data_IF_862121432259
#
_entry.id   IF_862121432259
#
_cell.length_a   1.000
_cell.length_b   1.000
_cell.length_c   1.000
_cell.angle_alpha   90.00
_cell.angle_beta   90.00
_cell.angle_gamma   90.00
#
_symmetry.space_group_name_H-M   'P 1'
#
loop_
_entity.id
_entity.type
_entity.pdbx_description
1 polymer ?
#
# COMPACT_ATOMS: atom_id res chain seq x y z
N UNK A 1 -57.98 6.06 45.01
CA UNK A 1 -57.76 5.77 43.49
C UNK A 1 -57.67 7.11 43.26
N UNK A 2 -56.86 7.80 42.03
CA UNK A 2 -55.96 7.56 41.38
C UNK A 2 -54.60 7.92 41.20
N UNK A 3 -53.60 7.04 40.23
CA UNK A 3 -52.14 7.25 40.71
C UNK A 3 -51.93 8.67 39.83
N UNK A 4 -50.72 8.76 39.91
CA UNK A 4 -49.62 9.87 39.15
C UNK A 4 -49.07 9.18 37.72
N UNK A 5 -48.92 10.07 37.04
CA UNK A 5 -47.80 9.43 36.21
C UNK A 5 -47.26 11.00 35.14
N UNK A 6 -45.76 12.02 35.55
CA UNK A 6 -45.36 12.44 34.55
C UNK A 6 -44.31 12.50 35.06
N UNK A 7 -43.30 12.20 34.90
CA UNK A 7 -41.95 12.13 35.17
C UNK A 7 -40.92 12.17 33.86
N UNK A 8 -41.05 13.58 33.46
CA UNK A 8 -39.90 13.81 32.38
C UNK A 8 -38.54 13.86 32.64
N UNK A 9 -38.53 12.49 31.88
CA UNK A 9 -36.83 11.90 31.42
C UNK A 9 -36.25 12.97 31.11
N UNK A 10 -35.30 13.87 32.00
CA UNK A 10 -34.29 14.68 31.49
C UNK A 10 -33.30 14.02 31.00
N UNK A 11 -32.52 13.61 29.56
CA UNK A 11 -31.58 13.18 29.05
C UNK A 11 -30.39 13.63 29.23
N UNK A 12 -30.05 14.07 30.27
CA UNK A 12 -28.06 14.91 30.99
C UNK A 12 -27.56 14.53 29.29
N UNK A 13 -27.46 15.31 28.46
CA UNK A 13 -26.17 15.23 28.12
C UNK A 13 -25.18 14.91 28.37
N UNK A 14 -24.59 13.95 28.69
CA UNK A 14 -22.88 13.65 29.33
C UNK A 14 -22.34 13.89 27.95
N UNK A 15 -20.97 14.57 28.48
CA UNK A 15 -19.96 15.30 27.48
C UNK A 15 -19.92 14.28 26.48
N UNK A 16 -20.28 14.39 25.24
CA UNK A 16 -19.31 14.25 24.15
C UNK A 16 -18.07 14.84 24.27
N UNK A 17 -16.86 14.17 24.63
CA UNK A 17 -15.77 14.73 24.41
C UNK A 17 -15.71 14.63 23.10
N UNK A 18 -16.03 15.89 22.16
CA UNK A 18 -15.24 15.65 20.44
C UNK A 18 -13.71 15.13 20.73
N UNK A 19 -13.91 14.00 19.73
CA UNK A 19 -12.46 13.87 19.53
C UNK A 19 -11.67 14.73 19.35
N UNK A 20 -10.62 14.64 19.96
CA UNK A 20 -9.85 15.49 19.46
C UNK A 20 -8.90 15.86 18.03
N UNK A 21 -9.74 16.87 17.19
CA UNK A 21 -9.15 17.25 15.68
C UNK A 21 -7.72 17.03 15.29
N UNK A 22 -6.63 16.46 15.46
CA UNK A 22 -5.55 16.76 14.85
C UNK A 22 -5.09 16.80 13.31
N UNK A 23 -5.06 18.10 12.72
CA UNK A 23 -4.82 18.21 11.28
C UNK A 23 -3.01 17.98 11.12
N UNK A 24 -2.56 16.96 9.96
CA UNK A 24 -1.47 16.84 9.82
C UNK A 24 -1.41 17.11 8.18
N UNK A 25 -1.07 18.26 7.81
CA UNK A 25 -0.90 18.93 6.75
C UNK A 25 -0.01 19.79 6.57
N UNK A 26 0.36 20.22 5.22
CA UNK A 26 1.27 21.52 5.24
C UNK A 26 1.07 22.64 4.38
N UNK A 27 2.03 23.48 3.45
CA UNK A 27 1.35 24.38 2.64
C UNK A 27 1.13 23.36 1.24
N UNK A 28 2.19 22.66 1.12
CA UNK A 28 2.14 21.75 -0.31
C UNK A 28 2.40 19.70 0.07
N UNK A 29 2.15 19.36 -0.63
CA UNK A 29 2.34 17.55 -0.28
C UNK A 29 3.86 17.44 0.07
N UNK A 30 4.52 18.24 0.12
CA UNK A 30 6.02 18.10 0.56
C UNK A 30 6.54 17.80 2.06
N UNK A 31 5.71 19.50 2.24
CA UNK A 31 5.59 19.60 3.76
C UNK A 31 4.55 18.86 4.60
N UNK A 32 3.72 18.40 3.91
CA UNK A 32 2.71 17.72 4.54
C UNK A 32 2.82 15.87 4.61
N UNK A 33 4.12 15.50 3.68
CA UNK A 33 4.77 14.52 3.79
C UNK A 33 5.52 14.33 5.07
N UNK A 34 6.42 15.66 5.34
CA UNK A 34 7.21 15.53 6.52
C UNK A 34 6.79 15.97 7.72
N UNK A 35 5.61 16.39 7.98
CA UNK A 35 4.59 16.37 8.87
C UNK A 35 3.86 15.49 9.44
N UNK A 36 3.68 14.56 8.31
CA UNK A 36 3.48 12.88 9.00
C UNK A 36 4.73 12.38 9.45
N UNK A 37 5.64 12.45 8.60
CA UNK A 37 6.95 11.62 9.19
C UNK A 37 7.42 11.91 9.87
N UNK A 38 7.37 13.52 10.69
CA UNK A 38 7.93 13.81 12.17
C UNK A 38 7.02 13.16 12.92
N UNK A 39 6.04 12.72 13.14
CA UNK A 39 4.90 11.92 13.97
C UNK A 39 5.56 10.62 14.21
N UNK A 40 6.55 10.02 13.28
CA UNK A 40 7.37 8.85 13.66
C UNK A 40 8.51 8.92 13.91
N UNK A 41 9.53 10.45 14.01
CA UNK A 41 10.77 10.52 14.05
C UNK A 41 11.85 9.60 14.93
N UNK A 42 11.23 9.54 16.10
CA UNK A 42 12.01 8.30 17.12
C UNK A 42 12.29 7.16 16.29
N UNK A 43 11.60 6.15 15.39
CA UNK A 43 10.80 5.26 14.93
C UNK A 43 11.24 4.79 13.93
N UNK A 44 11.79 6.17 13.12
CA UNK A 44 12.43 5.72 11.84
C UNK A 44 14.09 4.96 11.29
N UNK A 45 13.86 3.81 10.69
CA UNK A 45 14.71 2.87 10.23
C UNK A 45 15.09 3.21 9.05
N UNK A 46 14.52 3.61 8.18
CA UNK A 46 15.14 4.09 6.68
C UNK A 46 13.87 5.09 6.47
N UNK A 47 14.66 5.81 5.22
CA UNK A 47 13.61 6.84 4.62
C UNK A 47 13.61 6.22 3.11
N UNK A 48 12.22 6.56 2.76
CA UNK A 48 11.34 6.17 1.17
C UNK A 48 11.02 7.80 0.21
N UNK A 49 12.41 7.73 -0.74
CA UNK A 49 11.99 9.24 -1.31
C UNK A 49 10.70 8.88 -2.32
N UNK A 50 10.01 9.12 -2.71
CA UNK A 50 9.05 9.02 -3.62
C UNK A 50 8.99 10.37 -5.02
N UNK A 51 8.21 10.51 -5.72
CA UNK A 51 7.68 11.36 -6.76
C UNK A 51 6.90 11.94 -6.02
N UNK A 52 6.22 13.19 -5.87
CA UNK A 52 5.28 13.56 -5.55
C UNK A 52 4.20 14.25 -6.69
N UNK A 53 4.21 14.14 -7.70
CA UNK A 53 3.50 14.45 -8.61
C UNK A 53 3.24 13.39 -9.72
N UNK A 54 3.80 12.36 -9.44
CA UNK A 54 3.31 10.68 -9.97
C UNK A 54 2.74 9.85 -8.84
N UNK A 55 1.94 9.15 -8.51
CA UNK A 55 1.33 8.35 -7.80
C UNK A 55 1.64 6.81 -7.98
N UNK A 56 2.42 6.33 -9.24
CA UNK A 56 2.33 4.79 -9.31
C UNK A 56 3.49 4.35 -7.98
N UNK A 57 4.72 4.71 -8.24
CA UNK A 57 5.41 4.89 -7.36
C UNK A 57 5.48 5.04 -5.94
N UNK A 58 4.40 5.55 -5.54
CA UNK A 58 3.72 5.61 -4.08
C UNK A 58 3.23 4.47 -3.85
N UNK A 59 2.19 3.72 -4.47
CA UNK A 59 1.48 3.26 -4.43
C UNK A 59 2.33 2.13 -4.04
N UNK A 60 3.32 1.54 -4.91
CA UNK A 60 4.31 0.42 -4.84
C UNK A 60 5.58 0.99 -3.50
N UNK A 61 5.32 2.14 -3.14
CA UNK A 61 6.48 2.27 -1.83
C UNK A 61 5.76 2.14 -0.13
N UNK A 62 3.98 2.07 -0.19
CA UNK A 62 3.32 2.03 1.07
C UNK A 62 3.79 1.08 1.65
N UNK A 63 3.71 -0.57 1.40
CA UNK A 63 3.91 -1.16 1.72
C UNK A 63 5.11 -1.77 2.20
N UNK A 64 6.13 -1.19 1.54
CA UNK A 64 7.33 -1.50 1.27
C UNK A 64 7.86 -0.56 2.42
N UNK A 65 7.56 0.58 2.79
CA UNK A 65 7.80 1.45 3.83
C UNK A 65 7.59 0.97 4.81
N UNK A 66 6.26 0.62 5.16
CA UNK A 66 5.73 0.15 6.64
C UNK A 66 6.84 -1.19 6.81
N UNK A 67 7.37 -2.21 6.10
CA UNK A 67 8.36 -2.94 6.23
C UNK A 67 9.91 -2.78 6.65
N UNK A 68 10.12 -1.59 6.10
CA UNK A 68 11.40 -1.16 6.65
C UNK A 68 11.45 -0.43 7.27
N UNK A 69 10.18 0.20 8.23
CA UNK A 69 10.09 1.34 9.57
C UNK A 69 10.42 2.47 8.62
N UNK A 70 10.03 2.72 7.53
CA UNK A 70 10.51 3.63 6.53
C UNK A 70 9.41 5.10 6.79
N UNK A 71 9.85 6.26 7.22
CA UNK A 71 8.82 7.62 6.91
C UNK A 71 8.91 7.89 5.05
N UNK A 72 8.17 8.26 4.72
CA UNK A 72 7.95 8.52 3.43
C UNK A 72 7.86 9.59 3.26
N UNK A 73 8.47 10.36 2.34
CA UNK A 73 9.08 12.07 1.40
C UNK A 73 8.49 12.06 0.50
N UNK A 74 7.96 12.79 0.20
CA UNK A 74 7.69 13.39 -1.62
C UNK A 74 8.61 14.54 -2.13
N UNK A 75 8.99 14.09 -3.36
CA UNK A 75 10.00 15.05 -3.60
C UNK A 75 9.73 15.83 -4.96
N UNK A 76 9.49 16.61 -5.66
CA UNK A 76 9.70 17.04 -6.96
C UNK A 76 10.98 16.14 -8.19
N UNK A 77 10.72 16.09 -9.18
CA UNK A 77 11.27 15.37 -9.74
C UNK A 77 13.11 15.68 -10.26
N UNK A 78 13.02 17.03 -9.71
CA UNK A 78 14.85 17.33 -9.72
C UNK A 78 15.18 18.52 -8.61
N UNK A 79 14.25 17.78 -7.67
CA UNK A 79 14.54 18.86 -5.95
C UNK A 79 13.97 18.38 -5.36
N UNK A 80 14.78 18.08 -4.09
CA UNK A 80 14.20 17.79 -2.53
C UNK A 80 13.92 19.21 -2.16
N UNK A 81 12.91 19.26 -1.38
CA UNK A 81 12.49 20.62 -0.63
C UNK A 81 13.22 20.94 0.61
N UNK A 82 13.52 21.93 1.00
CA UNK A 82 14.18 22.43 2.18
C UNK A 82 13.82 21.61 3.31
N UNK A 83 12.38 21.77 3.40
CA UNK A 83 11.70 21.22 4.46
C UNK A 83 11.96 19.19 4.81
N UNK A 84 12.23 18.75 3.88
CA UNK A 84 12.59 17.97 3.80
C UNK A 84 14.04 17.36 3.73
N UNK A 85 14.80 18.07 3.43
CA UNK A 85 16.34 18.20 3.82
C UNK A 85 16.46 18.26 5.34
N UNK A 86 15.91 19.41 6.15
CA UNK A 86 15.74 19.78 7.07
C UNK A 86 15.68 18.61 8.12
N UNK A 87 14.57 17.98 7.41
CA UNK A 87 13.85 16.84 8.23
C UNK A 87 14.86 15.35 8.37
N UNK A 88 15.35 15.18 7.39
CA UNK A 88 16.22 14.28 7.11
C UNK A 88 17.56 14.65 7.82
N UNK A 89 18.46 15.37 7.82
CA UNK A 89 19.64 15.96 8.63
C UNK A 89 19.06 15.98 10.04
N UNK A 90 17.96 16.30 10.66
CA UNK A 90 17.59 16.55 12.24
C UNK A 90 17.39 15.23 12.55
N UNK A 91 16.92 14.18 12.05
CA UNK A 91 15.59 12.93 12.22
C UNK A 91 15.86 11.86 11.96
N UNK A 92 17.45 11.26 11.10
CA UNK A 92 17.45 10.27 10.53
C UNK A 92 19.07 10.11 10.33
N UNK A 93 19.84 9.38 11.06
CA UNK A 93 20.70 8.66 11.15
C UNK A 93 21.51 8.47 9.89
N UNK A 94 22.95 9.01 9.56
CA UNK A 94 23.39 8.73 8.53
C UNK A 94 23.92 7.18 7.72
N UNK A 95 23.79 6.71 8.67
CA UNK A 95 23.99 5.44 8.14
C UNK A 95 22.68 4.50 7.95
N UNK A 96 21.53 5.18 8.57
CA UNK A 96 20.25 4.55 7.89
C UNK A 96 19.64 4.45 6.24
N UNK A 97 19.00 3.99 5.96
CA UNK A 97 18.95 3.74 4.44
C UNK A 97 17.76 4.46 3.48
N UNK A 98 18.17 4.95 2.80
CA UNK A 98 17.47 6.08 1.89
C UNK A 98 16.77 5.26 0.43
N UNK A 99 15.91 4.94 0.39
CA UNK A 99 15.75 4.11 -0.65
C UNK A 99 14.30 5.85 -2.08
N UNK A 100 15.21 5.25 -2.93
CA UNK A 100 14.43 6.46 -3.66
C UNK A 100 13.73 5.42 -4.85
N UNK A 101 12.49 5.58 -4.84
CA UNK A 101 11.43 4.37 -5.70
C UNK A 101 11.15 5.33 -6.77
N UNK A 102 11.27 4.70 -8.30
CA UNK A 102 11.40 5.33 -9.53
C UNK A 102 12.22 5.76 -9.98
N UNK A 103 12.29 5.92 -11.52
CA UNK A 103 13.30 6.03 -12.49
C UNK A 103 13.59 7.38 -12.44
N UNK A 104 15.13 7.27 -12.99
CA UNK A 104 15.58 8.74 -13.32
C UNK A 104 14.42 10.11 -14.03
N UNK A 105 13.55 9.92 -14.74
CA UNK A 105 12.70 10.64 -15.24
C UNK A 105 11.58 11.13 -14.03
N UNK A 106 11.23 10.34 -12.83
CA UNK A 106 10.62 10.55 -11.80
C UNK A 106 11.34 11.56 -10.78
N UNK A 107 12.41 10.78 -10.59
CA UNK A 107 13.16 11.29 -9.16
C UNK A 107 14.31 11.26 -10.01
N UNK A 108 15.13 12.51 -10.62
CA UNK A 108 16.32 12.67 -10.90
C UNK A 108 17.52 12.35 -9.80
N UNK A 109 18.74 12.10 -10.75
CA UNK A 109 20.11 11.65 -10.03
C UNK A 109 20.49 13.00 -9.00
N UNK A 110 19.84 14.71 -9.59
CA UNK A 110 20.04 15.41 -8.91
C UNK A 110 19.56 14.99 -7.28
N UNK A 111 18.17 14.59 -7.10
CA UNK A 111 18.00 14.63 -6.11
C UNK A 111 18.76 13.24 -5.02
N UNK A 112 19.12 12.53 -5.62
CA UNK A 112 19.87 11.60 -5.14
C UNK A 112 21.58 12.05 -4.74
N UNK A 113 21.73 12.70 -5.11
CA UNK A 113 23.46 13.68 -5.14
C UNK A 113 22.90 14.66 -4.07
N UNK A 114 21.65 15.09 -3.96
CA UNK A 114 21.36 16.23 -2.84
C UNK A 114 21.61 15.26 -1.42
N UNK A 115 21.17 14.22 -1.82
CA UNK A 115 20.71 13.15 -0.26
C UNK A 115 22.26 12.93 -0.19
N UNK A 116 23.22 12.21 -1.18
CA UNK A 116 24.30 11.51 -1.08
C UNK A 116 25.51 12.84 0.19
N UNK A 117 25.22 13.84 -0.42
CA UNK A 117 26.19 15.24 0.08
C UNK A 117 25.95 15.62 1.47
N UNK A 118 24.59 15.43 1.93
CA UNK A 118 24.09 15.43 3.09
C UNK A 118 25.18 14.44 3.89
N UNK A 119 26.02 13.12 3.37
CA UNK A 119 26.54 12.46 4.33
C UNK A 119 26.02 10.96 4.17
N UNK A 120 24.28 10.75 3.70
CA UNK A 120 23.64 9.75 3.90
C UNK A 120 24.68 8.76 2.83
N UNK A 121 25.39 6.97 3.90
CA UNK A 121 26.19 6.43 2.87
C UNK A 121 25.18 5.52 2.32
N UNK A 122 23.90 5.37 2.78
CA UNK A 122 23.35 4.20 2.24
C UNK A 122 22.37 4.50 1.12
N UNK A 123 22.48 5.09 0.20
CA UNK A 123 21.71 5.74 -0.76
C UNK A 123 21.26 4.45 -2.17
N UNK A 124 19.76 3.84 -2.09
CA UNK A 124 19.54 2.98 -3.01
C UNK A 124 18.42 3.45 -3.80
N UNK A 125 18.67 3.16 -5.23
CA UNK A 125 17.33 3.41 -5.78
C UNK A 125 16.76 2.38 -6.14
N UNK A 126 15.46 2.49 -6.42
CA UNK A 126 14.30 0.57 -6.73
C UNK A 126 13.75 1.66 -7.53
N UNK A 127 13.79 0.73 -9.22
CA UNK A 127 13.05 1.52 -10.41
C UNK A 127 13.32 0.36 -11.73
N UNK A 128 11.82 0.57 -12.40
CA UNK A 128 11.94 -0.55 -13.51
C UNK A 128 11.90 0.40 -14.51
N UNK A 129 11.88 0.04 -16.18
CA UNK A 129 11.67 0.77 -17.46
C UNK A 129 10.22 1.02 -17.37
N UNK A 130 8.95 0.69 -16.50
CA UNK A 130 7.64 1.20 -16.69
C UNK A 130 7.33 1.14 -15.08
N UNK A 131 6.05 1.22 -14.59
CA UNK A 131 5.34 0.92 -13.14
C UNK A 131 4.81 -0.11 -12.77
N UNK A 132 4.80 -0.96 -13.17
CA UNK A 132 4.52 -2.70 -13.12
C UNK A 132 6.13 -3.08 -13.42
N UNK A 133 7.04 -2.75 -13.67
CA UNK A 133 8.40 -2.97 -13.83
C UNK A 133 8.73 -2.22 -12.30
N UNK A 134 8.69 -1.58 -11.77
CA UNK A 134 9.29 -0.87 -10.70
C UNK A 134 8.39 -1.18 -9.20
N UNK A 135 7.19 -1.59 -9.53
CA UNK A 135 6.43 -2.20 -8.14
C UNK A 135 6.94 -3.67 -8.08
N UNK A 136 7.48 -4.61 -9.12
CA UNK A 136 8.14 -5.76 -9.26
C UNK A 136 9.47 -5.56 -8.54
N UNK A 137 10.15 -4.84 -9.10
CA UNK A 137 11.17 -4.26 -8.34
C UNK A 137 11.56 -4.12 -7.11
N UNK A 138 10.28 -3.53 -5.98
CA UNK A 138 10.16 -3.01 -4.68
C UNK A 138 9.57 -4.43 -4.29
N UNK A 139 8.63 -5.31 -4.97
CA UNK A 139 8.00 -6.31 -4.09
C UNK A 139 9.30 -7.62 -3.98
N UNK A 140 10.19 -7.68 -5.10
CA UNK A 140 11.87 -8.15 -4.66
C UNK A 140 12.09 -7.98 -3.31
N UNK A 141 12.60 -6.74 -3.09
CA UNK A 141 12.82 -6.40 -1.74
C UNK A 141 12.42 -6.19 -0.89
N UNK A 142 10.48 -6.62 -0.71
CA UNK A 142 10.18 -7.01 0.51
C UNK A 142 10.47 -8.37 1.26
N UNK A 143 11.09 -9.14 0.54
CA UNK A 143 11.17 -10.21 1.32
C UNK A 143 10.16 -10.91 1.53
N UNK A 144 8.89 -10.64 0.55
CA UNK A 144 7.69 -11.26 1.08
C UNK A 144 7.70 -12.87 1.53
N UNK A 145 7.07 -12.86 2.86
CA UNK A 145 7.04 -14.49 3.76
C UNK A 145 5.96 -15.46 3.35
N UNK A 146 6.69 -16.40 2.77
CA UNK A 146 5.62 -17.63 1.89
C UNK A 146 4.34 -17.67 2.63
N UNK A 147 3.39 -17.64 1.82
CA UNK A 147 2.15 -17.74 2.25
C UNK A 147 1.18 -16.34 2.79
N UNK A 148 1.88 -15.15 2.88
CA UNK A 148 0.96 -13.76 2.95
C UNK A 148 0.53 -13.08 1.35
N UNK A 149 -0.86 -13.13 1.54
CA UNK A 149 -1.69 -12.45 1.11
C UNK A 149 -1.13 -11.23 0.48
N UNK A 150 -1.51 -11.81 -1.55
CA UNK A 150 -1.04 -10.52 -2.57
C UNK A 150 -2.07 -9.63 -2.54
N UNK A 151 -2.28 -8.48 -2.83
CA UNK A 151 -3.13 -7.80 -3.34
C UNK A 151 -3.05 -7.26 -4.49
N UNK A 152 -3.87 -8.20 -5.41
CA UNK A 152 -3.97 -7.16 -7.28
C UNK A 152 -4.62 -6.43 -7.81
N UNK A 153 -3.98 -4.92 -7.87
CA UNK A 153 -4.12 -3.91 -8.34
C UNK A 153 -4.54 -3.37 -9.99
N UNK A 154 -5.36 -3.00 -10.44
CA UNK A 154 -4.90 -2.44 -11.73
C UNK A 154 -3.83 -1.00 -11.51
N UNK A 155 -2.60 -0.94 -12.32
CA UNK A 155 -2.21 0.50 -12.46
C UNK A 155 -2.73 1.25 -13.31
N UNK A 156 -4.14 1.12 -14.10
CA UNK A 156 -4.56 2.34 -14.97
C UNK A 156 -5.68 3.18 -13.91
N UNK A 157 -6.18 2.39 -13.29
CA UNK A 157 -6.82 2.94 -12.54
C UNK A 157 -6.17 3.61 -11.24
N UNK A 158 -6.32 4.90 -10.76
CA UNK A 158 -5.91 5.55 -9.45
C UNK A 158 -6.69 5.39 -8.11
N UNK A 159 -7.52 5.43 -8.51
CA UNK A 159 -8.84 5.24 -7.19
C UNK A 159 -8.38 3.95 -6.55
N UNK A 160 -8.31 3.16 -7.21
CA UNK A 160 -8.10 1.48 -6.83
C UNK A 160 -6.94 1.41 -5.82
N UNK A 161 -6.11 1.74 -5.80
CA UNK A 161 -4.63 1.58 -5.62
C UNK A 161 -4.33 2.01 -4.29
N UNK A 162 -4.79 3.09 -4.18
CA UNK A 162 -4.77 4.33 -2.99
C UNK A 162 -5.87 3.79 -1.83
N UNK A 163 -6.73 3.54 -2.56
CA UNK A 163 -8.24 2.64 -1.16
C UNK A 163 -7.84 1.67 -0.70
N UNK A 164 -7.10 0.69 -1.52
CA UNK A 164 -6.93 -0.46 -0.84
C UNK A 164 -5.43 -0.69 0.08
N UNK A 165 -4.34 0.69 -0.37
CA UNK A 165 -3.06 0.79 0.34
C UNK A 165 -3.22 0.78 1.36
N UNK A 166 -4.09 1.11 2.50
CA UNK A 166 -4.21 1.34 3.85
C UNK A 166 -4.58 0.32 4.74
N UNK A 167 -5.37 -0.89 3.74
CA UNK A 167 -5.36 -2.08 4.18
C UNK A 167 -4.43 -2.96 4.05
N UNK A 168 -3.57 -2.94 3.18
CA UNK A 168 -2.65 -3.29 2.45
C UNK A 168 -1.37 -3.34 3.46
N UNK A 169 -1.27 -1.70 4.02
CA UNK A 169 -0.18 -1.72 5.09
C UNK A 169 -0.63 -2.26 6.50
N UNK A 170 -1.92 -2.54 7.16
CA UNK A 170 -2.24 -3.16 7.68
C UNK A 170 -1.93 -4.22 8.15
N UNK A 171 -2.06 -4.92 7.21
CA UNK A 171 -2.09 -6.42 6.79
C UNK A 171 -0.50 -7.30 6.08
N UNK A 172 0.25 -5.70 6.37
CA UNK A 172 1.63 -6.04 5.56
C UNK A 172 1.33 -7.13 3.94
N UNK A 173 0.36 -6.90 3.70
CA UNK A 173 0.00 -7.69 2.62
C UNK A 173 0.76 -6.98 1.23
N UNK A 174 1.57 -7.17 0.04
CA UNK A 174 2.09 -6.38 -1.12
C UNK A 174 0.87 -6.29 -1.93
N UNK A 175 1.26 -5.42 -2.59
CA UNK A 175 0.52 -4.55 -3.93
C UNK A 175 1.19 -5.30 -5.12
N UNK A 176 0.34 -5.96 -5.65
CA UNK A 176 0.82 -6.72 -7.35
C UNK A 176 0.21 -5.46 -8.21
N UNK A 177 0.82 -4.61 -8.84
CA UNK A 177 -0.11 -3.63 -10.04
C UNK A 177 0.21 -4.83 -11.33
N UNK A 178 -1.35 -4.90 -12.07
CA UNK A 178 -1.40 -5.40 -13.53
C UNK A 178 -1.66 -4.56 -14.03
N UNK A 179 -1.65 -5.00 -15.47
CA UNK A 179 -2.45 -3.95 -16.38
C UNK A 179 -2.68 -5.47 -17.84
N UNK A 180 -2.96 -4.91 -18.37
CA UNK A 180 -3.87 -5.84 -19.76
C UNK A 180 -2.60 -6.14 -20.42
N UNK A 181 -1.46 -5.67 -20.36
CA UNK A 181 -0.29 -5.71 -21.52
C UNK A 181 0.74 -6.69 -20.95
N UNK A 182 2.23 -6.00 -20.76
CA UNK A 182 2.97 -6.80 -20.74
C UNK A 182 3.55 -7.47 -19.36
N UNK A 183 3.09 -8.54 -18.73
CA UNK A 183 2.86 -9.29 -17.47
C UNK A 183 3.88 -10.53 -16.34
N UNK A 184 4.94 -10.43 -17.56
CA UNK A 184 5.96 -11.14 -17.45
C UNK A 184 6.35 -11.21 -16.07
N UNK A 185 6.85 -10.31 -15.85
CA UNK A 185 7.64 -9.56 -13.84
C UNK A 185 6.42 -9.75 -13.18
N UNK A 186 5.10 -9.97 -13.19
CA UNK A 186 3.92 -9.81 -12.53
C UNK A 186 3.89 -11.39 -12.10
N UNK A 187 4.06 -12.48 -13.40
CA UNK A 187 3.59 -13.61 -13.47
C UNK A 187 5.12 -14.48 -12.53
N UNK A 188 6.16 -13.87 -12.66
CA UNK A 188 8.02 -14.39 -11.68
C UNK A 188 7.28 -13.80 -10.75
N UNK A 189 6.65 -13.06 -10.22
CA UNK A 189 6.72 -12.78 -9.06
C UNK A 189 5.80 -13.23 -8.21
N UNK A 190 4.79 -13.93 -8.88
CA UNK A 190 3.34 -14.62 -8.44
C UNK A 190 4.09 -16.04 -8.37
N UNK A 191 4.52 -16.65 -9.66
CA UNK A 191 5.58 -18.18 -9.68
C UNK A 191 6.26 -17.95 -8.61
N UNK A 192 7.16 -17.17 -8.02
CA UNK A 192 8.23 -17.27 -6.63
C UNK A 192 7.12 -17.98 -5.41
N UNK A 193 5.86 -17.56 -5.07
CA UNK A 193 5.32 -17.23 -4.17
C UNK A 193 4.59 -19.20 -4.37
N UNK A 194 5.36 -19.72 -3.10
CA UNK A 194 4.71 -21.52 -2.99
C UNK A 194 3.14 -21.30 -2.55
N UNK A 195 2.59 -20.70 -1.95
CA UNK A 195 1.11 -20.32 -1.45
C UNK A 195 0.69 -18.95 -2.25
N UNK A 196 -0.40 -18.94 -3.15
CA UNK A 196 -0.80 -17.77 -3.30
C UNK A 196 -2.39 -17.70 -2.69
N UNK A 197 -2.66 -16.36 -1.59
CA UNK A 197 -3.46 -15.88 -1.47
C UNK A 197 -3.91 -14.35 -2.22
N UNK A 198 -4.73 -14.31 -3.25
CA UNK A 198 -5.32 -13.13 -3.80
C UNK A 198 -6.23 -12.28 -3.45
N UNK A 199 -6.35 -11.14 -3.18
CA UNK A 199 -6.97 -10.23 -2.83
C UNK A 199 -6.92 -9.19 -4.40
N UNK A 200 -8.24 -9.77 -5.45
CA UNK A 200 -8.63 -8.91 -6.70
C UNK A 200 -8.71 -7.36 -5.92
N UNK A 201 -8.85 -6.32 -6.15
CA UNK A 201 -9.10 -4.99 -6.45
C UNK A 201 -9.36 -4.39 -7.34
N UNK A 202 -10.32 -4.05 -7.52
CA UNK A 202 -10.66 -3.62 -9.45
C UNK A 202 -11.78 -4.52 -10.27
N UNK A 203 -12.43 -3.64 -10.96
CA UNK A 203 -13.55 -4.35 -11.51
C UNK A 203 -13.17 -5.48 -12.75
N UNK A 204 -14.08 -6.14 -12.87
CA UNK A 204 -13.40 -7.28 -14.50
C UNK A 204 -13.18 -6.04 -15.64
N UNK A 205 -13.33 -4.81 -15.46
CA UNK A 205 -13.17 -3.70 -17.18
C UNK A 205 -12.01 -3.38 -16.81
N UNK A 206 -11.02 -3.48 -15.17
CA UNK A 206 -9.75 -3.30 -15.03
C UNK A 206 -8.61 -4.28 -15.16
N UNK A 207 -9.47 -5.55 -14.35
CA UNK A 207 -8.39 -6.84 -14.40
C UNK A 207 -9.33 -7.99 -14.66
N UNK A 208 -8.97 -8.37 -15.96
CA UNK A 208 -10.08 -9.37 -16.57
C UNK A 208 -9.96 -10.65 -15.54
N UNK A 209 -10.68 -11.76 -16.34
CA UNK A 209 -10.45 -12.95 -15.88
C UNK A 209 -9.04 -13.91 -16.64
N UNK A 210 -8.90 -13.44 -17.79
CA UNK A 210 -8.00 -14.25 -18.70
C UNK A 210 -6.52 -13.61 -17.92
N UNK A 211 -6.40 -12.11 -17.60
CA UNK A 211 -5.39 -11.90 -17.01
C UNK A 211 -5.21 -12.21 -15.80
N UNK A 212 -6.49 -13.02 -14.89
CA UNK A 212 -6.16 -13.55 -13.46
C UNK A 212 -6.09 -15.06 -13.57
N UNK A 213 -6.56 -15.34 -15.11
CA UNK A 213 -5.73 -16.50 -15.17
C UNK A 213 -4.40 -16.45 -16.02
N UNK A 214 -4.34 -16.03 -16.45
CA UNK A 214 -2.76 -15.63 -16.75
C UNK A 214 -1.95 -15.67 -15.82
N UNK A 215 -2.22 -15.08 -14.65
CA UNK A 215 -1.38 -14.65 -13.38
C UNK A 215 -1.32 -15.68 -12.93
N UNK A 216 -2.38 -16.94 -12.23
CA UNK A 216 -2.48 -17.92 -11.65
C UNK A 216 -2.90 -18.80 -11.72
N UNK A 217 -2.82 -19.33 -13.33
CA UNK A 217 -2.89 -20.63 -13.55
C UNK A 217 -1.60 -21.12 -13.43
N UNK A 218 -0.64 -21.40 -12.39
CA UNK A 218 0.29 -23.24 -11.92
C UNK A 218 -0.24 -24.00 -12.38
N UNK A 219 0.86 -24.41 -13.40
CA UNK A 219 0.48 -25.94 -13.69
C UNK A 219 1.05 -26.73 -13.36
N UNK A 220 0.38 -26.46 -11.51
CA UNK A 220 0.87 -27.98 -10.85
C UNK A 220 -0.07 -27.43 -9.36
N UNK A 221 -1.26 -26.61 -8.91
CA UNK A 221 -1.99 -26.46 -7.93
C UNK A 221 -3.35 -26.24 -8.27
N UNK A 222 -4.23 -27.11 -7.77
CA UNK A 222 -5.90 -26.83 -8.43
C UNK A 222 -6.10 -25.28 -7.58
N UNK A 223 -6.74 -24.78 -8.16
CA UNK A 223 -7.17 -23.35 -7.80
C UNK A 223 -8.51 -23.63 -7.49
N UNK A 224 -8.41 -23.55 -6.04
CA UNK A 224 -10.07 -23.22 -5.78
C UNK A 224 -10.38 -21.46 -5.57
N UNK A 225 -11.45 -20.88 -6.77
CA UNK A 225 -11.70 -19.57 -6.46
C UNK A 225 -12.88 -19.14 -5.30
N UNK A 226 -12.36 -18.52 -4.38
CA UNK A 226 -13.70 -17.69 -3.74
C UNK A 226 -14.12 -16.36 -3.48
N UNK A 227 -15.23 -16.32 -4.33
CA UNK A 227 -15.97 -15.04 -4.48
C UNK A 227 -16.59 -14.46 -3.75
N UNK A 228 -16.16 -13.80 -2.54
CA UNK A 228 -15.93 -13.02 -1.70
C UNK A 228 -16.80 -11.90 -2.34
N UNK A 229 -17.29 -11.53 -2.95
CA UNK A 229 -17.65 -10.18 -2.68
C UNK A 229 -17.82 -9.17 -1.48
N UNK A 230 -17.36 -8.53 -1.03
CA UNK A 230 -17.24 -7.83 -0.17
C UNK A 230 -18.21 -7.02 -1.02
N UNK A 231 -18.87 -6.00 0.28
CA UNK A 231 -19.76 -5.07 -0.61
C UNK A 231 -19.19 -4.01 -1.07
N UNK A 232 -17.91 -3.98 -1.55
CA UNK A 232 -17.25 -2.66 -2.38
C UNK A 232 -15.95 -3.24 -2.89
N UNK A 233 -16.70 -4.44 -3.63
CA UNK A 233 -15.95 -4.70 -5.26
C UNK A 233 -14.72 -5.76 -5.10
N UNK A 234 -14.11 -6.31 -4.23
CA UNK A 234 -13.15 -7.27 -4.29
C UNK A 234 -13.19 -8.47 -4.60
N UNK A 235 -12.71 -9.34 -4.78
CA UNK A 235 -12.56 -10.57 -5.21
C UNK A 235 -11.43 -11.93 -4.64
N UNK A 236 -11.90 -12.48 -4.00
CA UNK A 236 -10.76 -13.44 -3.43
C UNK A 236 -10.15 -14.58 -3.88
N UNK A 237 -9.06 -15.54 -3.79
CA UNK A 237 -8.58 -16.51 -4.43
C UNK A 237 -7.70 -17.49 -3.74
N UNK A 238 -7.38 -18.74 -3.59
CA UNK A 238 -7.05 -19.50 -2.94
C UNK A 238 -6.09 -20.53 -3.49
N UNK A 239 -4.99 -20.91 -3.35
CA UNK A 239 -4.29 -22.07 -4.17
C UNK A 239 -3.82 -22.85 -2.44
N UNK A 240 -4.48 -22.69 -1.77
CA UNK A 240 -4.34 -23.80 -0.33
C UNK A 240 -5.45 -24.40 0.29
N UNK A 241 -5.98 -25.56 -0.23
CA UNK A 241 -7.08 -26.45 0.03
C UNK A 241 -7.23 -26.27 1.37
N UNK A 242 -6.04 -26.25 2.42
CA UNK A 242 -6.39 -26.69 4.04
C UNK A 242 -6.62 -25.48 4.73
N UNK A 243 -6.68 -24.19 4.06
CA UNK A 243 -7.16 -22.60 4.67
C UNK A 243 -8.74 -22.61 4.38
N UNK A 244 -9.39 -23.57 3.24
CA UNK A 244 -10.87 -23.51 2.55
C UNK A 244 -11.97 -23.21 4.10
N UNK A 245 -11.86 -24.15 5.11
CA UNK A 245 -12.27 -24.08 6.06
C UNK A 245 -12.63 -22.54 7.01
N UNK A 246 -11.00 -21.50 6.95
CA UNK A 246 -11.14 -20.69 7.92
C UNK A 246 -11.61 -19.51 7.58
N UNK A 247 -12.14 -19.05 6.10
CA UNK A 247 -12.95 -18.41 4.97
C UNK A 247 -14.36 -18.53 5.80
N UNK A 248 -14.90 -19.31 5.71
CA UNK A 248 -16.50 -20.11 6.10
C UNK A 248 -17.22 -19.56 7.98
N UNK A 249 -16.37 -19.02 8.32
CA UNK A 249 -16.64 -18.16 9.58
C UNK A 249 -17.75 -16.85 9.24
N UNK A 250 -18.35 -16.66 8.48
CA UNK A 250 -19.88 -15.88 8.93
C UNK A 250 -19.58 -14.79 8.64
N UNK A 251 -19.81 -14.02 7.74
CA UNK A 251 -19.74 -12.89 7.78
C UNK A 251 -19.93 -12.82 6.34
N UNK A 252 -20.64 -13.03 5.09
CA UNK A 252 -20.74 -12.82 3.45
C UNK A 252 -21.52 -13.10 2.48
N UNK A 253 -22.53 -12.47 2.50
CA UNK A 253 -24.02 -12.89 0.96
C UNK A 253 -23.23 -13.75 0.13
N UNK A 254 -23.93 -15.24 0.55
CA UNK A 254 -24.25 -16.37 -0.50
C UNK A 254 -25.49 -15.33 -1.84
N UNK A 255 -24.24 -14.78 -2.95
CA UNK A 255 -25.27 -14.88 -3.94
C UNK A 255 -25.26 -16.02 -4.74
N UNK A 256 -26.06 -17.20 -4.35
CA UNK A 256 -26.89 -17.61 -5.24
C UNK A 256 -28.10 -17.84 -5.48
N UNK A 257 -29.11 -16.94 -5.30
CA UNK A 257 -30.36 -17.06 -5.62
C UNK A 257 -30.71 -15.84 -6.38
N UNK A 258 -30.95 -16.50 -7.54
CA UNK A 258 -32.11 -16.31 -8.74
C UNK A 258 -30.97 -15.99 -10.12
#
# INVERSE_FOLDING_TARGET
>A
MLANFSTVLSLTLSDVKAAGVTRLGGQDRYETSVNIAKQFDKLINAIVIVNGEDYHDAISSYVFAKRMGAAILLTESNTLSKSSLDFLNKSVSKDKNVYIIGNTKRVSSAVESIIKNQGFSNVERISGQSDYDTNSAVLDKMNVTEGTPVIFASGEGYADGISISSIAVAKNAPILLVNNNNNKLQKQFVDSMKYLNVLVYGGIGSISDNLLGLLIDNSSSAMTAYSAVLQNGAIFFSTDDSKSESLNDNKYCNLNKH
#
